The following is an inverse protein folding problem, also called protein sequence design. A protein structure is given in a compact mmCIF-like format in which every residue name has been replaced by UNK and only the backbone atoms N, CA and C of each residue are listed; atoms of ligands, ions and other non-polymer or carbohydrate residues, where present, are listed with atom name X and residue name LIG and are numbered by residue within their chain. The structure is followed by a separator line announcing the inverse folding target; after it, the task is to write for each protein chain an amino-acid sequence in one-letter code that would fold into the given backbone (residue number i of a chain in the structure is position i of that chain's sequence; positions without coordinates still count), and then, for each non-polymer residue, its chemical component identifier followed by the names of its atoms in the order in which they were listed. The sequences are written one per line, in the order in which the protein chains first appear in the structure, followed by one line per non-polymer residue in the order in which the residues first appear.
data_IF_681931196108
#
_entry.id   IF_681931196108
#
_cell.length_a   1.000
_cell.length_b   1.000
_cell.length_c   1.000
_cell.angle_alpha   90.00
_cell.angle_beta   90.00
_cell.angle_gamma   90.00
#
_symmetry.space_group_name_H-M   'P 1'
#
loop_
_entity.id
_entity.type
_entity.pdbx_description
1 polymer ?
#
# COMPACT_ATOMS: atom_id res chain seq x y z
N UNK A 1 31.49 2.24 -25.71
CA UNK A 1 30.96 3.72 -25.30
C UNK A 1 29.41 3.60 -24.69
N UNK A 2 29.72 3.37 -23.46
CA UNK A 2 28.00 3.74 -22.70
C UNK A 2 27.18 5.05 -22.67
N UNK A 3 26.52 5.20 -23.94
CA UNK A 3 25.84 6.54 -23.49
C UNK A 3 24.80 6.42 -22.41
N UNK A 4 25.16 6.54 -21.91
CA UNK A 4 24.50 7.02 -20.30
C UNK A 4 23.20 8.19 -20.86
N UNK A 5 22.24 7.64 -21.31
CA UNK A 5 21.14 7.93 -21.91
C UNK A 5 20.21 8.29 -20.10
N UNK A 6 19.95 9.30 -19.90
CA UNK A 6 19.41 9.64 -18.65
C UNK A 6 18.05 9.10 -18.89
N UNK A 7 17.47 7.78 -18.03
CA UNK A 7 16.26 7.61 -17.87
C UNK A 7 15.23 8.31 -18.16
N UNK A 8 14.44 8.80 -18.74
CA UNK A 8 13.13 9.51 -19.30
C UNK A 8 11.91 9.00 -18.01
N UNK A 9 11.36 9.96 -17.30
CA UNK A 9 10.29 9.51 -16.33
C UNK A 9 8.87 10.02 -16.59
N UNK A 10 7.63 9.19 -16.01
CA UNK A 10 6.89 9.47 -16.34
C UNK A 10 5.55 9.27 -15.12
N UNK A 11 4.87 10.05 -14.95
CA UNK A 11 3.83 9.84 -13.53
C UNK A 11 3.00 8.87 -14.18
N UNK A 12 2.67 7.72 -13.68
CA UNK A 12 1.29 6.56 -13.85
C UNK A 12 0.87 5.71 -12.95
N UNK A 13 -0.77 6.25 -12.29
CA UNK A 13 -1.31 5.73 -11.39
C UNK A 13 -0.81 5.75 -10.06
N UNK A 14 0.13 6.95 -9.38
CA UNK A 14 0.70 7.09 -8.56
C UNK A 14 2.34 6.60 -8.39
N UNK A 15 2.74 6.28 -9.16
CA UNK A 15 4.00 5.42 -9.49
C UNK A 15 4.85 6.20 -10.26
N UNK A 16 6.19 6.78 -10.16
CA UNK A 16 7.56 7.28 -11.25
C UNK A 16 7.59 5.85 -12.29
N UNK A 17 7.37 5.49 -13.40
CA UNK A 17 7.67 5.10 -14.33
C UNK A 17 9.38 5.35 -14.82
N UNK A 18 10.16 4.13 -15.02
CA UNK A 18 11.55 4.78 -16.36
C UNK A 18 11.66 4.01 -17.02
N UNK A 19 12.06 4.89 -18.13
CA UNK A 19 11.58 4.28 -19.51
C UNK A 19 13.54 4.43 -20.43
N UNK A 20 13.80 3.85 -21.06
CA UNK A 20 14.84 4.47 -21.94
C UNK A 20 14.48 4.13 -23.53
N UNK A 21 15.66 4.41 -24.48
CA UNK A 21 15.39 4.02 -25.91
C UNK A 21 15.57 2.41 -26.11
N UNK A 22 15.07 1.93 -27.42
CA UNK A 22 15.29 0.71 -27.61
C UNK A 22 16.75 0.08 -27.79
N UNK A 23 17.21 -0.96 -27.46
CA UNK A 23 18.80 -1.85 -27.01
C UNK A 23 18.84 -0.86 -25.59
N UNK A 24 18.65 -0.31 -24.85
CA UNK A 24 18.74 0.03 -23.56
C UNK A 24 18.53 -1.20 -22.38
N UNK A 25 18.52 -1.33 -21.34
CA UNK A 25 17.95 -2.20 -20.31
C UNK A 25 16.93 -1.67 -19.37
N UNK A 26 16.55 -0.53 -19.94
CA UNK A 26 15.49 -0.01 -19.54
C UNK A 26 14.61 -0.19 -20.25
N UNK A 27 12.81 -0.65 -19.76
CA UNK A 27 11.87 -1.19 -20.65
C UNK A 27 11.07 0.00 -21.63
N UNK A 28 10.20 -0.26 -22.62
CA UNK A 28 9.53 0.59 -23.37
C UNK A 28 8.38 1.06 -22.74
N UNK A 29 8.05 2.56 -22.84
CA UNK A 29 7.29 3.29 -22.59
C UNK A 29 5.81 2.69 -22.08
N UNK A 30 5.42 2.09 -23.19
CA UNK A 30 4.28 1.21 -22.94
C UNK A 30 4.47 -0.23 -21.59
N UNK A 31 5.21 -0.80 -21.98
CA UNK A 31 5.87 -1.69 -20.78
C UNK A 31 5.59 -1.08 -19.03
N UNK A 32 6.28 -0.47 -19.47
CA UNK A 32 6.74 0.73 -18.33
C UNK A 32 4.99 1.01 -17.61
N UNK A 33 4.06 1.59 -18.42
CA UNK A 33 2.89 1.72 -18.23
C UNK A 33 1.51 0.50 -17.73
N UNK A 34 2.03 -0.45 -18.38
CA UNK A 34 1.18 -1.47 -18.03
C UNK A 34 1.66 -2.05 -16.90
N UNK A 35 2.90 -2.13 -16.15
CA UNK A 35 3.33 -2.90 -15.23
C UNK A 35 3.11 -1.79 -14.23
N UNK A 36 2.82 -0.40 -14.38
CA UNK A 36 2.31 0.24 -13.28
C UNK A 36 0.87 0.35 -12.86
N UNK A 37 0.01 0.07 -13.94
CA UNK A 37 -1.43 -0.13 -14.17
C UNK A 37 -1.70 -1.72 -13.29
N UNK A 38 -1.31 -2.75 -13.49
CA UNK A 38 -0.85 -3.64 -12.56
C UNK A 38 -0.45 -3.68 -11.39
N UNK A 39 0.47 -3.08 -10.94
CA UNK A 39 1.05 -2.39 -9.86
C UNK A 39 -0.47 -1.74 -8.93
N UNK A 40 -1.19 -0.81 -9.54
CA UNK A 40 -2.44 -0.88 -9.10
C UNK A 40 -3.37 -1.69 -9.09
N UNK A 41 -3.23 -2.59 -9.44
CA UNK A 41 -4.33 -3.59 -9.33
C UNK A 41 -4.80 -3.53 -10.31
N UNK A 42 -5.06 -2.58 -11.47
CA UNK A 42 -6.28 -2.74 -12.75
C UNK A 42 -5.98 -4.24 -13.14
N UNK A 43 -7.32 -4.40 -13.87
CA UNK A 43 -7.50 -5.29 -14.62
C UNK A 43 -6.97 -5.35 -16.17
N UNK A 44 -6.68 -6.57 -16.75
CA UNK A 44 -6.44 -6.20 -18.16
C UNK A 44 -7.45 -5.24 -19.26
N UNK A 45 -8.39 -5.67 -18.99
CA UNK A 45 -9.52 -4.62 -19.51
C UNK A 45 -10.26 -3.39 -19.30
N UNK A 46 -9.59 -3.05 -18.07
CA UNK A 46 -9.21 -1.43 -17.49
C UNK A 46 -8.29 -0.84 -17.96
N UNK A 47 -7.19 -1.76 -18.22
CA UNK A 47 -5.51 -1.25 -18.82
C UNK A 47 -5.69 -1.05 -20.35
N UNK A 48 -6.74 -1.65 -21.18
CA UNK A 48 -6.95 -1.46 -22.28
C UNK A 48 -8.34 -0.44 -22.63
N UNK A 49 -8.67 -0.12 -21.60
CA UNK A 49 -9.67 1.15 -21.72
C UNK A 49 -9.19 2.60 -21.53
N UNK A 50 -7.80 2.30 -20.65
CA UNK A 50 -6.92 3.38 -20.10
C UNK A 50 -6.32 4.11 -21.03
N UNK A 51 -5.50 3.12 -22.12
CA UNK A 51 -5.00 3.25 -23.27
C UNK A 51 -5.40 3.37 -24.72
N UNK A 52 -6.53 3.12 -24.99
CA UNK A 52 -7.77 2.91 -25.94
C UNK A 52 -7.06 1.78 -26.81
N UNK A 53 -6.60 0.82 -26.27
CA UNK A 53 -6.24 -0.42 -27.05
C UNK A 53 -6.86 -1.49 -26.70
N UNK A 54 -6.58 -2.60 -28.18
CA UNK A 54 -7.59 -3.59 -27.86
C UNK A 54 -6.90 -4.79 -26.48
N UNK A 55 -7.67 -5.61 -25.57
CA UNK A 55 -7.31 -6.45 -24.71
C UNK A 55 -5.97 -7.42 -24.83
N UNK A 56 -6.36 -7.85 -25.83
CA UNK A 56 -5.03 -8.57 -26.80
C UNK A 56 -3.69 -8.06 -26.70
N UNK A 57 -3.45 -6.60 -27.23
CA UNK A 57 -2.38 -6.05 -27.04
C UNK A 57 -1.79 -6.16 -25.84
N UNK A 58 -2.77 -5.49 -24.53
CA UNK A 58 -2.17 -6.27 -23.40
C UNK A 58 -1.59 -6.97 -22.80
N UNK A 59 -2.16 -8.09 -23.04
CA UNK A 59 -2.02 -9.60 -22.82
C UNK A 59 -0.79 -10.19 -23.24
N UNK A 60 -0.28 -9.60 -24.67
CA UNK A 60 0.61 -9.60 -25.25
C UNK A 60 1.85 -8.74 -24.99
N UNK A 61 1.37 -7.91 -24.30
CA UNK A 61 2.45 -7.10 -23.35
C UNK A 61 2.94 -7.66 -22.33
N UNK A 62 1.82 -7.78 -21.75
CA UNK A 62 2.21 -8.66 -20.08
C UNK A 62 2.95 -9.76 -20.22
N UNK A 63 2.96 -10.70 -21.44
CA UNK A 63 3.68 -11.70 -21.66
C UNK A 63 5.30 -11.53 -21.99
N UNK A 64 5.31 -10.56 -22.50
CA UNK A 64 6.84 -9.70 -23.03
C UNK A 64 7.43 -9.78 -21.72
N UNK A 65 6.84 -8.96 -20.93
CA UNK A 65 6.97 -8.38 -20.17
C UNK A 65 7.37 -9.25 -19.06
N UNK A 66 6.42 -10.31 -18.67
CA UNK A 66 7.37 -11.87 -17.82
C UNK A 66 8.52 -11.89 -18.08
N UNK A 67 8.69 -12.71 -20.01
CA UNK A 67 9.52 -13.27 -20.48
C UNK A 67 10.53 -12.48 -20.12
N UNK A 68 11.04 -10.95 -20.54
CA UNK A 68 12.13 -9.95 -19.86
C UNK A 68 12.23 -9.70 -18.33
N UNK A 69 11.70 -10.22 -17.64
CA UNK A 69 11.56 -9.91 -16.01
C UNK A 69 11.96 -11.86 -15.74
N UNK A 70 12.32 -12.11 -16.93
CA UNK A 70 12.15 -13.75 -16.03
C UNK A 70 10.99 -14.18 -14.77
N UNK A 71 9.90 -14.00 -14.93
CA UNK A 71 8.77 -13.93 -14.22
C UNK A 71 7.83 -14.67 -14.71
N UNK A 72 7.29 -15.94 -13.55
CA UNK A 72 6.16 -16.87 -13.87
C UNK A 72 4.50 -15.81 -13.86
N UNK A 73 4.38 -15.15 -12.91
CA UNK A 73 3.30 -14.55 -12.10
C UNK A 73 3.67 -12.80 -12.48
N UNK A 74 2.25 -12.21 -12.42
CA UNK A 74 2.40 -10.80 -12.55
C UNK A 74 2.71 -10.28 -11.51
N UNK A 75 2.62 -10.47 -10.16
CA UNK A 75 3.04 -9.99 -8.89
C UNK A 75 4.76 -10.03 -8.74
N UNK A 76 4.85 -11.29 -9.01
CA UNK A 76 6.50 -11.47 -9.17
C UNK A 76 7.41 -10.72 -10.39
N UNK A 77 6.46 -10.22 -11.66
CA UNK A 77 6.99 -9.50 -12.43
C UNK A 77 6.96 -7.93 -11.79
N UNK A 78 6.02 -7.85 -10.99
CA UNK A 78 5.75 -6.25 -10.77
C UNK A 78 6.99 -6.22 -9.30
N UNK A 79 7.36 -7.23 -8.64
CA UNK A 79 8.82 -7.55 -7.91
C UNK A 79 9.75 -7.06 -8.11
N UNK A 80 10.22 -8.30 -9.37
CA UNK A 80 11.37 -7.67 -10.23
C UNK A 80 11.50 -6.68 -11.09
N UNK A 81 10.09 -5.64 -11.01
CA UNK A 81 10.70 -4.45 -12.23
C UNK A 81 10.64 -3.26 -10.53
N UNK A 82 10.31 -3.30 -9.57
CA UNK A 82 10.51 -2.23 -8.50
C UNK A 82 12.51 -2.86 -8.34
N UNK A 83 12.63 -4.13 -8.31
CA UNK A 83 14.48 -4.42 -7.79
C UNK A 83 14.79 -3.70 -9.14
N UNK A 84 14.70 -3.49 -10.29
CA UNK A 84 15.05 -3.14 -11.72
C UNK A 84 14.99 -1.48 -11.65
N UNK A 85 14.49 -0.96 -10.09
CA UNK A 85 13.85 0.51 -10.82
C UNK A 85 13.09 1.08 -11.97
N UNK A 86 12.50 -0.30 -12.43
CA UNK A 86 11.40 0.40 -13.27
C UNK A 86 10.40 1.23 -13.24
N UNK A 87 9.83 0.86 -12.15
CA UNK A 87 8.92 1.59 -11.55
C UNK A 87 9.01 1.97 -9.93
N UNK A 88 9.34 2.92 -9.58
CA UNK A 88 9.33 3.28 -8.23
C UNK A 88 8.13 3.84 -7.61
N UNK A 89 7.68 3.58 -6.19
CA UNK A 89 6.78 4.05 -5.86
C UNK A 89 6.66 5.49 -4.40
N UNK A 90 6.58 6.68 -5.31
CA UNK A 90 6.87 8.11 -5.20
C UNK A 90 6.07 7.93 -3.41
N UNK A 91 4.76 7.74 -3.15
CA UNK A 91 4.49 7.62 -2.02
C UNK A 91 4.55 7.59 -0.11
N UNK A 92 5.85 6.66 -0.24
CA UNK A 92 6.70 6.21 1.08
C UNK A 92 6.92 7.46 1.43
N UNK A 93 7.96 8.22 0.84
CA UNK A 93 9.10 8.87 1.26
C UNK A 93 8.77 10.23 2.05
N UNK A 94 7.54 11.16 0.94
CA UNK A 94 7.68 12.10 1.20
C UNK A 94 6.36 12.24 2.17
N UNK A 95 5.33 10.54 3.17
CA UNK A 95 4.54 10.87 4.20
C UNK A 95 5.29 10.24 5.58
N UNK A 96 6.89 9.82 5.13
CA UNK A 96 7.42 9.40 6.39
C UNK A 96 8.00 10.61 6.64
N UNK A 97 8.87 11.68 6.04
CA UNK A 97 9.59 12.83 6.64
C UNK A 97 9.20 13.47 7.71
N UNK A 98 7.63 13.98 7.13
CA UNK A 98 7.02 14.73 8.46
C UNK A 98 6.55 14.44 9.95
N UNK A 99 6.54 12.57 9.83
CA UNK A 99 6.40 12.27 10.87
C UNK A 99 7.47 11.73 11.75
N UNK A 100 8.86 11.50 11.05
CA UNK A 100 9.48 10.70 11.62
C UNK A 100 10.83 12.39 12.01
N UNK A 101 10.64 13.60 11.51
CA UNK A 101 11.08 14.54 12.04
C UNK A 101 9.93 15.32 12.97
N UNK A 102 8.58 14.99 13.64
CA UNK A 102 7.48 14.92 14.51
C UNK A 102 8.68 14.48 15.76
N UNK A 103 8.73 13.30 15.63
CA UNK A 103 8.86 12.05 16.29
C UNK A 103 10.19 12.34 17.12
N UNK A 104 11.30 12.80 16.46
CA UNK A 104 12.44 13.50 16.81
C UNK A 104 12.39 14.40 17.34
N UNK A 105 11.98 15.33 16.80
CA UNK A 105 11.93 16.82 17.49
C UNK A 105 11.01 16.75 18.99
N UNK A 106 10.02 15.43 19.09
CA UNK A 106 9.25 15.11 20.28
C UNK A 106 9.85 14.58 21.82
N UNK A 107 11.10 13.78 21.25
CA UNK A 107 11.64 13.23 21.55
C UNK A 107 13.53 13.62 22.34
N UNK A 108 13.13 15.31 21.55
CA UNK A 108 14.56 16.36 22.25
C UNK A 108 13.82 17.18 23.12
N UNK A 109 12.32 17.50 23.43
CA UNK A 109 12.15 17.56 24.19
C UNK A 109 11.87 17.36 25.93
N UNK A 110 12.25 17.30 26.78
CA UNK A 110 11.84 16.64 27.97
C UNK A 110 11.02 17.24 28.82
N UNK A 111 10.04 18.62 28.25
CA UNK A 111 9.53 19.75 29.14
C UNK A 111 8.19 19.00 28.62
N UNK A 112 7.69 18.22 28.45
CA UNK A 112 6.22 17.65 27.85
C UNK A 112 6.04 16.56 29.28
N UNK A 113 6.63 16.10 29.69
CA UNK A 113 6.30 15.27 31.12
C UNK A 113 5.97 16.26 32.27
N UNK A 114 6.40 17.16 32.48
CA UNK A 114 5.94 18.28 33.30
C UNK A 114 4.43 18.76 33.66
N UNK A 115 3.67 18.99 32.32
CA UNK A 115 2.56 19.09 31.86
C UNK A 115 0.80 18.13 32.49
N UNK A 116 1.49 16.84 32.32
CA UNK A 116 0.89 15.93 32.73
C UNK A 116 0.39 15.58 34.39
N UNK A 117 -0.42 16.60 34.80
CA UNK A 117 -0.62 16.49 36.28
C UNK A 117 -2.49 16.90 36.57
N UNK A 118 -2.64 15.70 35.50
CA UNK A 118 -4.30 15.61 35.86
C UNK A 118 -4.52 14.72 37.60
N UNK A 119 -4.96 15.51 38.52
CA UNK A 119 -4.95 14.91 39.50
C UNK A 119 -6.32 13.88 39.78
N UNK A 120 -6.39 12.59 40.01
CA UNK A 120 -7.11 11.49 39.73
C UNK A 120 -8.67 11.53 40.36
N UNK A 121 -9.30 12.07 40.03
CA UNK A 121 -10.64 11.62 40.24
C UNK A 121 -11.68 10.75 40.78
N UNK A 122 -11.13 9.89 41.78
CA UNK A 122 -11.67 8.59 42.51
C UNK A 122 -13.16 8.86 42.72
N UNK A 123 -13.97 8.71 41.98
CA UNK A 123 -15.30 8.38 42.01
C UNK A 123 -15.56 6.70 42.56
N UNK A 124 -15.74 6.24 43.59
CA UNK A 124 -16.39 5.11 43.74
C UNK A 124 -17.65 5.12 44.12
N UNK A 125 -18.19 4.31 42.84
CA UNK A 125 -19.60 3.86 42.54
C UNK A 125 -19.54 3.02 43.55
N UNK A 126 -20.73 2.86 44.87
CA UNK A 126 -20.92 1.94 45.76
C UNK A 126 -22.04 1.48 45.11
N UNK A 127 -21.99 0.15 44.25
CA UNK A 127 -23.42 -0.47 43.88
C UNK A 127 -23.71 -1.44 44.88
N UNK A 128 -24.83 -1.61 45.64
CA UNK A 128 -25.01 -2.09 46.12
C UNK A 128 -26.11 -3.37 45.67
N UNK A 129 -25.38 -4.72 45.49
CA UNK A 129 -25.85 -5.89 44.69
C UNK A 129 -27.25 -6.43 45.71
N UNK A 130 -28.31 -5.17 45.26
CA UNK A 130 -29.65 -5.90 46.30
C UNK A 130 -30.31 -7.39 45.49
N UNK A 131 -30.37 -8.27 46.18
CA UNK A 131 -30.87 -9.87 46.24
C UNK A 131 -32.17 -10.10 45.71
N UNK A 132 -31.95 -10.51 44.63
CA UNK A 132 -33.42 -11.26 44.33
C UNK A 132 -33.17 -12.53 44.07
N UNK A 133 -33.68 -13.56 45.19
CA UNK A 133 -33.12 -15.17 44.85
C UNK A 133 -34.56 -15.26 44.58
N UNK A 134 -34.52 -15.78 42.95
CA UNK A 134 -35.48 -16.74 42.08
C UNK A 134 -35.91 -17.58 42.62
N UNK A 135 -36.61 -17.94 44.18
CA UNK A 135 -36.80 -18.95 44.91
C UNK A 135 -37.75 -20.06 43.41
N UNK A 136 -37.34 -20.99 42.92
CA UNK A 136 -38.22 -21.97 42.15
C UNK A 136 -38.77 -23.45 42.52
N UNK A 137 -39.86 -23.54 42.92
CA UNK A 137 -40.23 -24.53 43.51
C UNK A 137 -42.20 -24.05 43.33
N UNK A 138 -42.62 -25.62 43.13
CA UNK A 138 -43.64 -25.66 42.89
C UNK A 138 -44.36 -25.61 41.12
N UNK A 139 -44.78 -26.85 40.50
CA UNK A 139 -45.20 -28.38 41.16
C UNK A 139 -46.97 -28.24 40.23
N UNK A 140 -46.83 -28.49 39.30
CA UNK A 140 -48.81 -28.62 39.12
C UNK A 140 -48.36 -29.63 37.66
N UNK A 141 -48.78 -30.80 37.95
CA UNK A 141 -50.11 -31.83 37.88
C UNK A 141 -50.95 -31.17 36.39
N UNK A 142 -50.60 -32.50 35.75
CA UNK A 142 -51.39 -33.16 34.54
C UNK A 142 -50.34 -33.99 33.45
N UNK A 143 -50.67 -34.94 34.35
CA UNK A 143 -50.57 -36.53 33.53
C UNK A 143 -51.66 -37.52 33.74
#
# INVERSE_FOLDING_TARGET
MQITTEPAEFECQGFICRFGPRNSQWPTRVQAQVIACIAAGMTHKEIAKLRGCSPRTISATSAAILYYLNAHRAAEAVAKAIEKDWIVKIRCWAALTPLVTALLVSGINPDTDAMRHQPPARTRQQVSASRTVSRRDVGSVYA
#
